data_IF_048203376212
#
_entry.id   IF_048203376212
#
_cell.length_a   1.000
_cell.length_b   1.000
_cell.length_c   1.000
_cell.angle_alpha   90.00
_cell.angle_beta   90.00
_cell.angle_gamma   90.00
#
_symmetry.space_group_name_H-M   'P 1'
#
loop_
_entity.id
_entity.type
_entity.pdbx_description
1 polymer ?
#
# COMPACT_ATOMS: atom_id res chain seq x y z
N UNK A 1 22.85 -11.16 12.68
CA UNK A 1 23.06 -9.76 12.27
C UNK A 1 22.57 -8.81 13.02
N UNK A 2 23.58 -7.33 13.75
CA UNK A 2 23.32 -6.64 14.38
C UNK A 2 22.69 -5.68 13.94
N UNK A 3 21.09 -4.65 14.35
CA UNK A 3 21.14 -3.91 14.39
C UNK A 3 21.53 -2.81 14.06
N UNK A 4 21.50 -1.48 13.80
CA UNK A 4 21.70 -0.27 14.01
C UNK A 4 21.35 0.09 14.94
N UNK A 5 21.89 0.83 15.93
CA UNK A 5 21.17 1.33 17.38
C UNK A 5 20.08 2.34 17.43
N UNK A 6 19.63 2.61 15.96
CA UNK A 6 18.75 3.75 16.35
C UNK A 6 17.31 2.91 14.86
N UNK A 7 17.63 1.49 15.07
CA UNK A 7 16.32 0.84 14.05
C UNK A 7 16.24 -0.03 15.33
N UNK A 8 15.00 -0.16 15.37
CA UNK A 8 13.70 -1.19 15.67
C UNK A 8 13.37 -2.48 14.78
N UNK A 9 12.97 -3.70 15.18
CA UNK A 9 12.62 -5.08 14.32
C UNK A 9 10.81 -4.56 14.55
N UNK A 10 10.13 -3.99 13.47
CA UNK A 10 8.73 -4.24 13.16
C UNK A 10 8.17 -5.28 13.03
N UNK A 11 8.94 -6.32 12.14
CA UNK A 11 8.11 -7.28 11.84
C UNK A 11 9.19 -8.51 11.39
N UNK A 12 8.73 -9.95 12.03
CA UNK A 12 10.10 -10.74 11.92
C UNK A 12 8.90 -11.92 11.31
N UNK A 13 9.46 -12.23 10.01
CA UNK A 13 8.45 -13.09 9.44
C UNK A 13 9.35 -14.37 8.92
N UNK A 14 9.11 -15.55 9.54
CA UNK A 14 10.02 -16.47 8.94
C UNK A 14 9.40 -17.23 7.37
N UNK A 15 9.93 -17.36 6.89
CA UNK A 15 10.48 -17.68 5.19
C UNK A 15 10.16 -19.33 5.26
N UNK A 16 11.28 -19.75 6.42
CA UNK A 16 11.11 -21.45 5.99
C UNK A 16 11.99 -21.86 7.10
N UNK A 17 11.94 -22.79 7.64
CA UNK A 17 12.84 -23.34 8.47
C UNK A 17 13.47 -24.71 8.11
N UNK A 18 14.19 -25.12 8.62
CA UNK A 18 15.70 -26.12 8.91
C UNK A 18 15.44 -26.56 9.42
N UNK A 19 15.28 -28.11 10.10
CA UNK A 19 15.72 -28.81 11.21
C UNK A 19 17.30 -29.83 10.41
N UNK A 20 18.20 -30.04 11.17
CA UNK A 20 19.58 -30.84 10.61
C UNK A 20 19.68 -31.42 9.19
N UNK A 21 19.56 -30.06 8.01
CA UNK A 21 19.43 -29.91 6.95
C UNK A 21 18.60 -30.12 5.96
N UNK A 22 17.36 -30.50 6.35
CA UNK A 22 16.04 -30.77 6.11
C UNK A 22 15.01 -29.53 5.85
N UNK A 23 15.68 -28.89 4.76
CA UNK A 23 14.41 -27.10 4.77
C UNK A 23 13.13 -27.22 4.22
N UNK A 24 12.64 -26.55 3.63
CA UNK A 24 11.26 -25.90 3.29
C UNK A 24 10.32 -26.37 4.58
N UNK A 25 10.26 -26.11 5.75
CA UNK A 25 9.49 -26.51 6.63
C UNK A 25 8.88 -25.13 7.01
N UNK A 26 8.03 -25.36 6.62
CA UNK A 26 6.73 -23.94 7.43
C UNK A 26 6.26 -23.78 8.39
N UNK A 27 6.07 -25.15 9.40
CA UNK A 27 5.39 -25.48 10.37
C UNK A 27 7.04 -26.18 11.34
N UNK A 28 7.08 -26.36 12.33
CA UNK A 28 8.77 -27.01 12.97
C UNK A 28 8.01 -27.51 14.55
N UNK A 29 6.71 -26.75 14.53
CA UNK A 29 6.33 -27.20 16.01
C UNK A 29 5.92 -28.84 16.70
N UNK A 30 6.83 -29.19 17.43
CA UNK A 30 6.93 -30.49 17.87
C UNK A 30 7.35 -31.52 17.12
N UNK A 31 8.33 -31.19 16.19
CA UNK A 31 9.76 -31.89 15.10
C UNK A 31 10.82 -32.02 16.56
N UNK A 32 11.66 -33.16 16.29
CA UNK A 32 12.55 -33.08 16.78
C UNK A 32 13.95 -33.30 16.07
N UNK A 33 14.92 -32.58 16.76
CA UNK A 33 15.60 -32.19 15.99
C UNK A 33 17.20 -31.38 16.79
N UNK A 34 18.34 -31.96 16.05
CA UNK A 34 19.30 -31.46 17.22
C UNK A 34 19.82 -29.65 16.85
N UNK A 35 19.64 -29.44 15.42
CA UNK A 35 19.50 -27.91 15.16
C UNK A 35 18.55 -27.63 14.26
N UNK A 36 18.14 -26.66 14.72
CA UNK A 36 16.89 -25.64 14.44
C UNK A 36 17.37 -24.25 13.17
N UNK A 37 17.21 -24.08 12.68
CA UNK A 37 17.51 -22.69 11.35
C UNK A 37 16.32 -22.28 10.73
N UNK A 38 16.35 -20.75 11.02
CA UNK A 38 15.39 -20.08 10.28
C UNK A 38 15.67 -19.09 9.33
N UNK A 39 15.39 -18.65 8.26
CA UNK A 39 15.53 -18.03 7.18
C UNK A 39 13.94 -17.01 7.56
N UNK A 40 14.47 -15.80 7.62
CA UNK A 40 13.83 -14.84 7.95
C UNK A 40 13.67 -13.52 7.61
N UNK A 41 13.03 -12.97 6.47
CA UNK A 41 12.33 -11.46 6.41
C UNK A 41 12.26 -10.83 7.48
N UNK A 42 13.07 -9.71 8.28
CA UNK A 42 12.92 -8.83 9.13
C UNK A 42 12.70 -7.62 8.53
N UNK A 43 11.70 -6.90 9.16
CA UNK A 43 11.17 -5.37 8.27
C UNK A 43 11.37 -4.62 9.50
N UNK A 44 12.29 -3.21 9.53
CA UNK A 44 12.90 -2.71 11.11
C UNK A 44 12.79 -1.15 10.47
N UNK A 45 12.24 -0.19 11.71
CA UNK A 45 12.21 1.02 10.85
C UNK A 45 13.00 2.56 11.79
N UNK A 46 12.78 3.10 11.84
CA UNK A 46 13.65 4.12 12.81
C UNK A 46 13.26 4.52 13.86
N UNK A 47 13.88 4.00 15.25
CA UNK A 47 13.20 3.99 16.46
C UNK A 47 12.71 5.74 17.22
N UNK A 48 13.37 6.78 16.49
CA UNK A 48 13.25 7.82 16.24
C UNK A 48 11.85 8.37 16.08
N UNK A 49 11.01 8.15 14.63
CA UNK A 49 10.09 8.15 13.95
C UNK A 49 8.74 7.32 15.11
N UNK A 50 9.22 6.03 15.41
CA UNK A 50 8.24 5.23 15.96
C UNK A 50 8.23 6.05 17.53
N UNK A 51 8.91 6.55 18.14
CA UNK A 51 8.53 7.37 19.56
C UNK A 51 7.68 8.80 18.87
N UNK A 52 8.04 9.39 17.77
CA UNK A 52 7.43 10.84 17.06
C UNK A 52 6.03 10.03 17.00
N UNK A 53 5.61 8.93 17.05
CA UNK A 53 3.85 8.48 16.80
C UNK A 53 3.43 7.93 18.13
N UNK A 54 4.23 7.55 18.81
CA UNK A 54 3.63 6.87 20.20
C UNK A 54 3.21 8.60 20.90
N UNK A 55 4.55 9.20 20.72
CA UNK A 55 4.04 10.87 21.80
C UNK A 55 2.65 11.15 20.91
N UNK A 56 2.49 11.40 19.66
CA UNK A 56 1.30 11.65 18.90
C UNK A 56 0.29 11.26 19.69
N UNK A 57 0.15 9.63 19.49
CA UNK A 57 -1.24 9.00 19.78
C UNK A 57 -1.04 9.14 21.58
N UNK A 58 -0.37 8.92 22.49
CA UNK A 58 -0.19 9.66 23.52
C UNK A 58 -0.96 10.78 23.99
N UNK A 59 -0.42 11.68 23.86
CA UNK A 59 -1.00 13.57 23.58
C UNK A 59 -2.40 13.30 23.09
N UNK A 60 -2.79 12.25 22.29
CA UNK A 60 -4.75 12.03 22.55
C UNK A 60 -5.22 11.12 23.17
N UNK A 61 -4.62 10.56 24.17
CA UNK A 61 -5.37 9.48 25.29
C UNK A 61 -5.02 8.33 24.44
N UNK A 62 -4.26 8.03 23.27
CA UNK A 62 -4.48 6.57 22.35
C UNK A 62 -3.54 5.89 22.81
N UNK A 63 -3.54 4.59 23.31
CA UNK A 63 -2.89 3.65 23.52
C UNK A 63 -2.11 2.75 22.16
N UNK A 64 -1.06 2.27 21.75
CA UNK A 64 -0.53 2.16 20.57
C UNK A 64 0.10 0.60 20.82
N UNK A 65 -1.18 -0.12 20.48
CA UNK A 65 -0.70 -1.87 20.57
C UNK A 65 0.59 -2.92 19.92
N UNK A 66 0.73 -2.00 18.73
CA UNK A 66 1.62 -2.50 17.80
C UNK A 66 2.02 -1.51 16.52
N UNK A 67 2.85 -1.60 15.66
CA UNK A 67 2.98 -1.53 14.24
C UNK A 67 3.24 -2.35 13.51
N UNK A 68 2.40 -1.76 12.31
CA UNK A 68 2.13 -2.49 11.07
C UNK A 68 2.87 -1.62 9.95
N UNK A 69 3.64 -2.63 8.84
CA UNK A 69 3.86 -1.44 7.63
C UNK A 69 3.11 -1.30 6.77
N UNK A 70 2.74 -0.25 6.17
CA UNK A 70 2.04 -0.26 5.42
C UNK A 70 1.66 -0.92 3.97
N UNK A 71 2.74 -1.75 3.35
CA UNK A 71 2.56 -2.39 2.54
C UNK A 71 2.29 -3.65 3.22
N UNK A 72 2.62 -4.14 3.97
CA UNK A 72 1.86 -5.28 4.94
C UNK A 72 0.49 -5.32 4.97
N UNK A 73 -0.07 -4.08 5.72
CA UNK A 73 -1.66 -4.06 6.05
C UNK A 73 -2.08 -3.62 4.55
N UNK A 74 -1.62 -3.04 3.63
CA UNK A 74 -2.36 -2.78 2.72
C UNK A 74 -3.04 -4.11 1.72
N UNK A 75 -1.67 -4.67 1.86
CA UNK A 75 -1.86 -5.89 1.11
C UNK A 75 -2.62 -6.87 1.57
N UNK A 76 -2.74 -6.90 2.95
CA UNK A 76 -3.73 -7.90 3.44
C UNK A 76 -5.26 -7.44 3.37
N UNK A 77 -5.82 -6.42 2.87
CA UNK A 77 -7.13 -5.87 2.70
C UNK A 77 -7.23 -6.23 1.34
N UNK A 78 -6.87 -6.28 0.01
CA UNK A 78 -6.36 -6.33 -1.27
C UNK A 78 -6.66 -7.84 -1.89
N UNK A 79 -5.31 -8.34 -1.48
CA UNK A 79 -4.69 -9.70 -1.85
C UNK A 79 -5.67 -11.05 -1.71
N UNK A 80 -5.70 -11.24 -2.51
CA UNK A 80 -6.25 -12.80 -1.82
C UNK A 80 -4.97 -13.90 -2.07
N UNK A 81 -5.64 -14.80 -1.44
CA UNK A 81 -4.74 -15.90 -0.65
C UNK A 81 -4.00 -16.71 -2.13
N UNK A 82 -4.60 -16.75 -2.93
CA UNK A 82 -4.05 -17.41 -4.62
C UNK A 82 -3.39 -16.73 -5.43
N UNK A 83 -3.71 -14.98 -5.38
CA UNK A 83 -2.69 -13.91 -6.10
C UNK A 83 -1.41 -14.19 -5.23
N UNK A 84 -1.12 -14.38 -3.88
CA UNK A 84 -0.08 -14.44 -2.93
C UNK A 84 0.91 -15.61 -3.20
N UNK A 85 0.04 -17.11 -3.80
CA UNK A 85 0.48 -18.03 -3.99
C UNK A 85 0.60 -18.05 -5.51
N UNK A 86 0.59 -17.64 -6.29
CA UNK A 86 0.79 -17.52 -7.67
C UNK A 86 2.38 -16.29 -7.78
N UNK A 87 2.18 -15.23 -7.47
CA UNK A 87 3.47 -14.27 -7.07
C UNK A 87 2.81 -12.88 -7.68
N UNK A 88 2.61 -11.99 -6.99
CA UNK A 88 1.92 -11.14 -7.10
C UNK A 88 2.87 -9.64 -5.85
N UNK A 89 2.66 -8.66 -7.07
CA UNK A 89 3.78 -7.37 -6.24
C UNK A 89 1.53 -6.16 -6.08
N UNK A 90 1.70 -6.11 -4.70
CA UNK A 90 0.96 -4.95 -4.20
C UNK A 90 1.99 -3.58 -4.31
N UNK A 91 1.43 -2.90 -4.69
CA UNK A 91 2.09 -1.70 -4.64
C UNK A 91 0.74 -0.30 -4.43
N UNK A 92 1.23 0.33 -3.03
CA UNK A 92 0.56 1.20 -3.02
C UNK A 92 0.87 2.72 -3.23
N UNK A 93 0.39 3.37 -4.02
CA UNK A 93 0.84 5.15 -4.37
C UNK A 93 0.03 6.25 -3.94
N UNK A 94 0.57 6.37 -2.50
CA UNK A 94 0.07 7.44 -1.53
C UNK A 94 0.27 8.66 -2.00
N UNK A 95 0.07 9.78 -1.00
CA UNK A 95 0.89 11.40 -1.30
C UNK A 95 2.34 11.13 -1.56
N UNK A 96 2.88 11.18 -0.13
CA UNK A 96 4.47 11.28 0.15
C UNK A 96 5.34 9.78 -0.52
N UNK A 97 4.83 8.49 -0.49
CA UNK A 97 5.45 7.36 -0.83
C UNK A 97 4.46 6.32 -1.92
N UNK A 98 5.31 5.86 -2.43
CA UNK A 98 4.93 4.70 -2.81
C UNK A 98 5.68 2.96 -1.96
N UNK A 99 4.47 2.39 -1.78
CA UNK A 99 4.99 1.30 -0.95
C UNK A 99 4.71 0.17 -1.93
N UNK A 100 5.97 -1.33 -1.88
CA UNK A 100 5.75 -2.46 -2.45
C UNK A 100 5.89 -3.68 -1.64
N UNK A 101 4.93 -4.35 -1.32
CA UNK A 101 5.05 -5.64 -0.98
C UNK A 101 4.89 -6.60 -2.22
N UNK A 102 6.19 -7.56 -2.03
CA UNK A 102 5.59 -8.56 -3.29
C UNK A 102 5.54 -9.95 -1.98
N UNK A 103 4.72 -11.14 -3.13
CA UNK A 103 4.29 -12.05 -2.00
C UNK A 103 4.51 -13.27 -3.14
N UNK A 104 5.16 -14.35 -2.86
CA UNK A 104 5.33 -15.69 -3.90
C UNK A 104 4.86 -17.16 -3.12
N UNK A 105 4.59 -17.79 -3.34
CA UNK A 105 4.26 -19.50 -2.24
C UNK A 105 3.89 -19.06 -1.13
N UNK A 106 2.90 -18.07 -1.09
CA UNK A 106 2.23 -17.29 0.05
C UNK A 106 2.94 -16.35 0.89
N UNK A 107 4.44 -16.44 1.28
CA UNK A 107 4.79 -15.78 1.58
C UNK A 107 4.99 -14.36 1.27
N UNK A 108 5.35 -13.18 2.22
CA UNK A 108 6.45 -11.77 1.73
C UNK A 108 7.62 -12.06 1.54
N UNK A 109 8.06 -12.08 0.52
CA UNK A 109 9.16 -12.35 0.19
C UNK A 109 10.07 -10.98 -0.12
N UNK A 110 9.54 -9.98 0.00
CA UNK A 110 10.07 -8.67 -0.55
C UNK A 110 9.02 -7.41 -0.15
N UNK A 111 9.63 -5.97 0.26
CA UNK A 111 8.86 -4.72 0.49
C UNK A 111 9.90 -3.85 1.02
N UNK A 112 9.26 -2.66 0.18
CA UNK A 112 10.36 -0.98 0.25
C UNK A 112 8.96 -0.27 0.31
N UNK A 113 9.66 0.89 0.81
CA UNK A 113 9.25 2.03 1.14
C UNK A 113 10.00 3.33 -0.23
N UNK A 114 9.51 3.99 -1.21
CA UNK A 114 10.40 5.17 -2.19
C UNK A 114 9.35 5.82 -0.94
N UNK A 115 10.19 6.70 -1.55
CA UNK A 115 9.98 8.58 -1.13
C UNK A 115 9.04 9.05 -2.26
N UNK A 116 8.46 8.64 -2.77
CA UNK A 116 7.59 9.50 -3.87
C UNK A 116 6.22 8.86 -4.33
N UNK A 117 5.32 9.93 -4.44
CA UNK A 117 4.04 9.48 -4.44
C UNK A 117 3.27 10.83 -5.35
N UNK A 118 2.16 10.83 -5.11
CA UNK A 118 0.86 11.45 -5.84
C UNK A 118 1.26 13.17 -5.46
N UNK A 119 1.74 13.47 -4.05
CA UNK A 119 2.22 14.85 -3.85
C UNK A 119 3.19 15.43 -5.16
N UNK A 120 4.37 14.90 -5.15
CA UNK A 120 5.25 14.98 -6.04
C UNK A 120 4.57 15.20 -7.89
N UNK A 121 3.82 14.28 -7.69
CA UNK A 121 2.85 15.25 -9.10
C UNK A 121 2.10 16.49 -9.01
N UNK A 122 1.48 16.81 -7.69
CA UNK A 122 0.86 18.06 -7.50
C UNK A 122 2.29 19.00 -7.69
N UNK A 123 3.32 19.01 -6.89
CA UNK A 123 4.05 19.98 -7.27
C UNK A 123 4.64 20.07 -8.48
N UNK A 124 5.08 18.83 -9.44
CA UNK A 124 5.65 19.34 -11.06
C UNK A 124 4.54 20.30 -11.09
N UNK A 125 2.89 19.82 -11.37
CA UNK A 125 2.31 20.90 -12.38
C UNK A 125 2.21 22.17 -11.03
N UNK A 126 2.55 22.23 -10.28
CA UNK A 126 2.28 23.82 -9.24
C UNK A 126 3.37 24.19 -9.90
N UNK A 127 4.68 23.95 -10.33
CA UNK A 127 5.76 24.28 -10.96
C UNK A 127 6.30 24.63 -12.59
N UNK A 128 5.07 23.37 -13.13
CA UNK A 128 4.84 23.39 -14.87
C UNK A 128 4.09 24.33 -15.38
N UNK A 129 2.81 24.53 -14.28
CA UNK A 129 1.88 25.56 -14.41
C UNK A 129 1.89 27.05 -14.05
N UNK A 130 2.66 27.66 -13.31
CA UNK A 130 3.26 28.42 -12.49
C UNK A 130 1.85 28.90 -11.57
N UNK A 131 1.44 27.59 -10.73
CA UNK A 131 -0.18 28.34 -9.90
C UNK A 131 0.00 27.18 -8.67
N UNK A 132 -0.63 27.73 -7.70
CA UNK A 132 -0.55 27.54 -6.12
C UNK A 132 -0.47 26.02 -5.69
N UNK A 133 0.06 25.45 -5.00
CA UNK A 133 -0.07 24.13 -4.58
C UNK A 133 -1.93 23.52 -4.66
N UNK A 134 -2.42 24.30 -3.92
CA UNK A 134 -4.15 23.71 -3.82
C UNK A 134 -4.45 23.82 -5.21
N UNK A 135 -4.11 24.74 -6.31
CA UNK A 135 -4.44 25.14 -7.64
C UNK A 135 -4.24 23.74 -8.45
N UNK A 136 -3.00 23.41 -8.50
CA UNK A 136 -2.46 22.11 -8.85
C UNK A 136 -2.85 21.11 -8.31
N UNK A 137 -3.52 20.68 -7.32
CA UNK A 137 -3.96 19.17 -6.42
C UNK A 137 -5.27 19.49 -7.22
N UNK A 138 -6.14 20.18 -7.12
CA UNK A 138 -7.45 20.44 -8.00
C UNK A 138 -7.54 20.34 -9.49
N UNK A 139 -6.05 20.67 -10.29
CA UNK A 139 -6.02 20.36 -11.61
C UNK A 139 -5.97 18.80 -11.87
N UNK A 140 -4.55 18.24 -11.16
CA UNK A 140 -4.14 16.94 -10.78
C UNK A 140 -6.00 15.86 -10.71
N UNK A 141 -6.86 16.45 -9.90
CA UNK A 141 -7.70 15.56 -10.18
C UNK A 141 -8.88 15.33 -10.86
N UNK A 142 -9.20 16.94 -11.11
CA UNK A 142 -10.43 17.25 -12.54
C UNK A 142 -10.07 16.97 -13.49
N UNK A 143 -8.57 17.03 -13.98
CA UNK A 143 -8.39 17.22 -15.61
C UNK A 143 -7.29 15.77 -15.47
N UNK A 144 -6.56 15.52 -14.98
CA UNK A 144 -5.29 14.90 -15.27
C UNK A 144 -5.69 13.39 -15.48
N UNK A 145 -4.60 12.77 -15.69
CA UNK A 145 -4.38 11.21 -16.26
C UNK A 145 -3.15 10.56 -16.76
N UNK A 146 -2.85 9.31 -16.35
CA UNK A 146 -1.78 8.64 -16.41
C UNK A 146 -0.94 9.25 -17.75
N UNK A 147 -1.66 8.58 -19.10
CA UNK A 147 -0.81 8.33 -20.47
C UNK A 147 -1.89 9.51 -21.42
N UNK A 148 -0.84 10.21 -22.11
CA UNK A 148 -0.64 11.45 -22.60
C UNK A 148 -1.24 11.02 -24.12
N UNK A 149 -0.85 10.09 -24.87
CA UNK A 149 -1.86 9.21 -25.92
C UNK A 149 -3.38 8.79 -25.91
N UNK A 150 -3.56 8.99 -24.20
CA UNK A 150 -5.26 8.53 -24.39
C UNK A 150 -6.12 9.68 -24.73
N UNK A 151 -5.54 11.11 -24.87
CA UNK A 151 -6.15 12.15 -24.46
C UNK A 151 -7.18 11.92 -25.89
N UNK A 152 -8.06 12.42 -25.87
CA UNK A 152 -9.32 12.35 -27.18
C UNK A 152 -9.15 13.77 -27.90
N UNK A 153 -8.95 14.53 -27.30
CA UNK A 153 -8.60 16.05 -27.54
C UNK A 153 -7.33 16.64 -27.04
N UNK A 154 -6.82 16.90 -28.06
CA UNK A 154 -5.26 17.39 -27.63
C UNK A 154 -4.87 18.98 -27.37
N UNK A 155 -6.29 19.64 -27.90
CA UNK A 155 -6.73 21.41 -28.19
C UNK A 155 -7.86 21.45 -26.83
N UNK A 156 -8.14 20.80 -25.54
CA UNK A 156 -8.71 20.83 -24.61
C UNK A 156 -7.64 22.03 -23.82
N UNK A 157 -8.48 23.37 -23.60
CA UNK A 157 -7.82 24.44 -22.97
C UNK A 157 -8.67 24.15 -21.54
N UNK A 158 -8.02 24.52 -20.01
CA UNK A 158 -8.32 24.79 -18.70
C UNK A 158 -8.32 25.87 -18.68
N UNK A 159 -9.56 26.52 -18.32
CA UNK A 159 -9.59 27.90 -17.58
C UNK A 159 -9.31 27.68 -16.13
N UNK A 160 -8.17 28.01 -15.58
CA UNK A 160 -7.80 27.79 -14.21
C UNK A 160 -8.34 28.78 -13.70
N UNK A 161 -9.11 29.99 -13.74
CA UNK A 161 -9.78 31.38 -13.35
C UNK A 161 -11.04 30.57 -12.46
N UNK A 162 -11.96 29.06 -13.14
CA UNK A 162 -12.95 28.67 -12.92
C UNK A 162 -12.13 28.03 -11.38
N UNK A 163 -10.95 27.50 -11.73
CA UNK A 163 -10.54 26.62 -10.59
C UNK A 163 -9.92 27.50 -8.89
N UNK A 164 -9.21 28.70 -9.31
CA UNK A 164 -9.00 29.82 -8.86
C UNK A 164 -9.29 31.28 -9.61
N UNK A 165 -9.95 31.88 -8.55
CA UNK A 165 -10.23 33.14 -9.46
C UNK A 165 -9.23 34.23 -9.47
N UNK A 166 -8.16 33.79 -8.33
CA UNK A 166 -6.76 34.80 -8.81
C UNK A 166 -5.45 33.88 -9.95
N UNK A 167 -5.91 32.90 -10.45
CA UNK A 167 -4.98 32.44 -11.58
C UNK A 167 -5.89 32.72 -12.86
N UNK A 168 -5.15 33.50 -13.51
CA UNK A 168 -6.11 34.02 -14.59
C UNK A 168 -5.05 33.45 -16.41
N UNK A 169 -4.86 32.32 -16.12
CA UNK A 169 -3.92 32.05 -16.99
C UNK A 169 -4.81 30.53 -17.78
N UNK A 170 -5.07 30.44 -18.72
CA UNK A 170 -5.60 28.72 -19.65
C UNK A 170 -4.40 28.40 -19.64
N UNK A 171 -4.43 26.75 -19.80
CA UNK A 171 -3.57 25.78 -19.66
C UNK A 171 -3.73 24.96 -20.71
N UNK A 172 -2.88 24.35 -21.60
CA UNK A 172 -3.58 22.87 -22.12
C UNK A 172 -3.53 21.61 -21.37
N UNK A 173 -4.75 20.85 -21.99
CA UNK A 173 -5.04 19.76 -20.73
C UNK A 173 -3.75 18.68 -20.88
N UNK A 174 -3.33 19.24 -22.76
CA UNK A 174 -1.98 18.21 -22.65
C UNK A 174 -0.94 18.12 -22.22
N UNK A 175 -0.62 19.41 -21.85
CA UNK A 175 0.62 19.85 -20.76
C UNK A 175 0.43 19.23 -19.24
N UNK A 176 -0.96 19.37 -18.67
CA UNK A 176 -1.33 18.85 -17.33
C UNK A 176 -0.75 17.35 -17.28
N UNK A 177 -1.17 16.55 -18.62
CA UNK A 177 -1.05 14.94 -18.88
C UNK A 177 0.50 14.49 -19.04
N UNK A 178 1.18 15.62 -19.60
CA UNK A 178 2.58 15.46 -19.93
C UNK A 178 3.24 15.81 -18.71
N UNK A 179 3.22 16.40 -17.89
CA UNK A 179 3.81 16.77 -16.26
C UNK A 179 3.51 15.13 -15.43
N UNK A 180 1.58 14.60 -15.98
CA UNK A 180 1.78 14.06 -14.77
C UNK A 180 2.27 12.49 -15.53
N UNK A 181 1.74 12.38 -16.54
CA UNK A 181 2.39 10.97 -17.05
C UNK A 181 4.38 11.26 -16.73
N UNK A 182 4.88 12.04 -16.66
CA UNK A 182 6.78 12.11 -16.87
C UNK A 182 6.95 11.54 -14.99
N UNK A 183 6.11 12.27 -14.46
CA UNK A 183 6.29 12.18 -12.74
C UNK A 183 5.68 10.33 -12.81
N UNK A 184 4.88 10.00 -13.30
CA UNK A 184 4.24 8.31 -13.15
C UNK A 184 5.23 7.42 -13.31
N UNK A 185 5.74 7.52 -14.41
CA UNK A 185 6.94 6.82 -15.55
C UNK A 185 8.27 6.92 -14.37
N UNK A 186 8.63 8.11 -13.76
CA UNK A 186 9.49 7.53 -13.13
C UNK A 186 9.43 6.65 -11.69
N UNK A 187 7.70 6.77 -10.86
CA UNK A 187 7.65 6.36 -9.43
C UNK A 187 7.42 4.51 -10.29
N UNK A 188 6.82 4.42 -10.95
CA UNK A 188 7.08 2.95 -11.96
C UNK A 188 8.40 2.95 -12.58
N UNK A 189 9.28 3.55 -12.99
CA UNK A 189 11.09 2.70 -13.07
C UNK A 189 11.42 2.95 -11.70
N UNK A 190 11.24 3.41 -10.60
CA UNK A 190 11.68 3.08 -8.97
C UNK A 190 10.96 1.90 -8.76
N UNK A 191 9.61 1.78 -9.08
CA UNK A 191 9.33 0.36 -8.47
C UNK A 191 9.85 -1.05 -9.66
N UNK A 192 9.86 -0.36 -10.86
CA UNK A 192 10.43 -1.94 -11.96
C UNK A 192 12.00 -2.21 -11.23
N UNK A 193 12.82 -0.87 -10.45
CA UNK A 193 13.98 -1.00 -9.99
C UNK A 193 13.90 -1.76 -8.64
N UNK A 194 13.15 -1.67 -8.02
CA UNK A 194 13.08 -2.73 -6.58
C UNK A 194 12.65 -4.27 -7.36
N UNK A 195 11.61 -4.49 -8.24
CA UNK A 195 11.05 -5.75 -8.65
C UNK A 195 12.51 -6.13 -9.36
N UNK A 196 13.48 -5.56 -10.05
CA UNK A 196 14.71 -6.00 -10.17
C UNK A 196 16.10 -6.07 -9.26
N UNK A 197 15.68 -5.73 -8.74
CA UNK A 197 16.77 -6.04 -6.96
C UNK A 197 16.74 -7.57 -6.57
N UNK A 198 15.14 -8.23 -6.87
CA UNK A 198 14.37 -9.16 -6.34
C UNK A 198 14.65 -10.82 -7.48
N UNK A 199 14.91 -9.79 -9.02
CA UNK A 199 14.49 -10.71 -10.04
C UNK A 199 13.46 -11.29 -10.19
N UNK A 200 12.43 -9.98 -10.24
CA UNK A 200 10.52 -10.08 -10.11
C UNK A 200 10.65 -9.30 -11.47
N UNK A 201 10.77 -8.62 -11.90
CA UNK A 201 10.80 -7.86 -13.06
C UNK A 201 10.22 -8.83 -14.15
N UNK A 202 8.91 -8.23 -15.29
CA UNK A 202 8.15 -8.78 -15.78
C UNK A 202 7.76 -10.12 -15.54
N UNK A 203 8.16 -10.77 -14.32
CA UNK A 203 7.93 -12.02 -13.69
C UNK A 203 7.04 -12.07 -12.16
N UNK A 204 5.82 -11.99 -12.06
CA UNK A 204 4.96 -12.37 -11.14
C UNK A 204 3.93 -12.74 -12.02
N UNK A 205 3.23 -14.18 -11.68
CA UNK A 205 2.02 -14.72 -12.40
C UNK A 205 0.75 -14.33 -12.41
N UNK A 206 0.74 -13.82 -11.03
CA UNK A 206 -0.68 -12.79 -10.73
C UNK A 206 -0.41 -11.50 -10.78
N UNK A 207 0.49 -11.20 -11.31
CA UNK A 207 0.91 -9.21 -11.69
C UNK A 207 0.81 -8.37 -10.87
N UNK A 208 0.19 -7.38 -10.97
CA UNK A 208 0.28 -6.07 -9.98
C UNK A 208 -1.18 -5.70 -9.71
N UNK A 209 -1.35 -5.60 -8.46
CA UNK A 209 -2.38 -4.90 -7.57
C UNK A 209 -2.05 -3.10 -6.85
N UNK A 210 -2.32 -2.36 -7.71
CA UNK A 210 -2.20 -0.67 -7.46
C UNK A 210 -3.50 -0.49 -6.27
N UNK A 211 -3.08 0.20 -5.70
CA UNK A 211 -4.06 0.42 -4.35
C UNK A 211 -3.40 2.06 -3.97
N UNK A 212 -3.86 3.21 -3.34
CA UNK A 212 -3.67 4.14 -2.77
C UNK A 212 -4.59 5.17 -3.38
N UNK A 213 -4.30 6.06 -2.62
CA UNK A 213 -5.23 7.53 -3.41
C UNK A 213 -4.79 7.81 -4.58
N UNK A 214 -3.42 7.60 -5.25
CA UNK A 214 -3.48 7.60 -6.74
C UNK A 214 -3.47 6.28 -8.08
N UNK A 215 -3.82 5.53 -7.15
CA UNK A 215 -4.71 4.52 -7.68
C UNK A 215 -5.73 5.09 -8.70
N UNK A 216 -6.68 5.67 -8.04
CA UNK A 216 -7.87 6.66 -9.21
C UNK A 216 -7.56 7.50 -10.09
N UNK A 217 -5.93 7.79 -10.60
CA UNK A 217 -5.66 8.49 -11.74
C UNK A 217 -6.15 7.47 -12.77
N UNK A 218 -6.81 8.22 -13.91
CA UNK A 218 -7.42 7.28 -14.88
C UNK A 218 -5.88 6.72 -15.56
N UNK A 219 -6.37 5.90 -16.43
CA UNK A 219 -5.36 5.29 -17.07
C UNK A 219 -4.16 4.88 -16.46
N UNK A 220 -3.73 4.66 -15.02
CA UNK A 220 -2.38 4.37 -14.69
C UNK A 220 -2.33 2.92 -14.63
N UNK A 221 -3.37 1.85 -15.19
CA UNK A 221 -3.15 0.48 -14.86
C UNK A 221 -2.50 0.55 -16.25
N UNK A 222 -2.91 1.50 -17.24
CA UNK A 222 -2.79 0.94 -19.08
C UNK A 222 -0.92 1.32 -18.56
N UNK A 223 -0.64 2.63 -18.24
CA UNK A 223 0.69 3.08 -18.07
C UNK A 223 2.03 2.26 -17.36
N UNK A 224 1.18 1.57 -16.34
CA UNK A 224 1.52 0.60 -15.32
C UNK A 224 1.93 -0.90 -15.82
N UNK A 225 1.07 -1.05 -16.77
CA UNK A 225 1.00 -2.47 -17.75
C UNK A 225 2.01 -2.15 -18.15
N UNK A 226 2.31 -1.34 -19.22
CA UNK A 226 3.28 -0.76 -20.40
C UNK A 226 4.61 -0.49 -20.08
N UNK A 227 4.61 0.10 -18.61
CA UNK A 227 6.54 -0.11 -17.68
C UNK A 227 7.23 -1.23 -17.40
N UNK A 228 5.86 -1.61 -16.64
CA UNK A 228 6.31 -3.31 -16.22
C UNK A 228 6.17 -4.15 -16.74
N UNK A 229 5.04 -4.36 -17.75
CA UNK A 229 5.89 -5.55 -18.38
C UNK A 229 4.62 -6.81 -18.10
N UNK A 230 4.07 -6.68 -16.95
CA UNK A 230 2.81 -7.10 -15.65
C UNK A 230 1.48 -6.79 -16.01
N UNK A 231 0.70 -8.03 -16.06
CA UNK A 231 -0.73 -7.64 -15.89
C UNK A 231 -1.03 -7.10 -14.60
N UNK A 232 -1.84 -5.56 -14.72
CA UNK A 232 -1.99 -4.95 -13.77
C UNK A 232 -3.27 -4.51 -13.42
N UNK A 233 -4.01 -4.48 -12.41
CA UNK A 233 -5.47 -3.99 -11.80
C UNK A 233 -5.32 -3.27 -10.97
N UNK A 234 -6.35 -2.72 -10.47
CA UNK A 234 -6.82 -1.81 -8.78
C UNK A 234 -7.17 -2.77 -8.25
N UNK A 235 -6.39 -2.50 -6.78
CA UNK A 235 -7.06 -3.69 -5.43
C UNK A 235 -8.47 -2.63 -5.19
N UNK A 236 -8.89 -3.27 -4.92
CA UNK A 236 -10.40 -2.63 -3.77
C UNK A 236 -10.33 -3.93 -2.31
N UNK A 237 -10.42 -2.91 -1.13
CA UNK A 237 -10.38 -3.88 0.10
C UNK A 237 -11.77 -4.85 -0.23
N UNK A 238 -11.32 -6.29 0.09
CA UNK A 238 -12.51 -7.17 0.22
C UNK A 238 -12.92 -7.78 1.81
N UNK A 239 -14.13 -8.35 2.00
CA UNK A 239 -14.56 -8.50 3.36
C UNK A 239 -15.13 -7.60 4.10
N UNK A 240 -15.19 -6.45 3.83
CA UNK A 240 -15.80 -4.84 4.28
C UNK A 240 -17.14 -4.67 4.43
N UNK A 241 -17.33 -5.38 3.03
CA UNK A 241 -19.14 -5.15 2.89
C UNK A 241 -20.04 -5.36 4.11
N UNK A 242 -19.48 -5.98 5.05
CA UNK A 242 -19.99 -7.05 6.21
C UNK A 242 -20.08 -5.57 6.96
N UNK A 243 -18.94 -4.71 7.05
CA UNK A 243 -18.64 -4.18 8.16
C UNK A 243 -19.06 -2.59 8.09
N UNK A 244 -19.02 -2.00 7.58
CA UNK A 244 -19.05 -0.36 7.05
C UNK A 244 -20.23 0.17 5.67
N UNK A 245 -20.60 -0.85 4.66
CA UNK A 245 -21.43 -0.56 3.76
C UNK A 245 -19.58 -0.77 2.62
N UNK A 246 -20.05 -0.89 1.65
CA UNK A 246 -19.01 -0.83 0.28
C UNK A 246 -17.98 0.38 0.11
N UNK A 247 -17.00 -0.23 1.17
CA UNK A 247 -15.61 0.60 0.86
C UNK A 247 -14.76 0.33 -0.47
N UNK A 248 -15.48 1.36 -1.87
CA UNK A 248 -14.96 0.92 -2.98
C UNK A 248 -14.06 1.75 -3.11
N UNK A 249 -13.07 2.13 -2.43
CA UNK A 249 -12.03 3.19 -2.57
C UNK A 249 -10.20 2.47 -2.11
N UNK A 250 -9.86 2.63 -3.05
CA UNK A 250 -8.40 1.74 -3.31
C UNK A 250 -7.69 3.04 -1.90
N UNK A 251 -7.86 4.04 -1.46
CA UNK A 251 -7.20 4.82 -0.72
C UNK A 251 -7.15 3.99 0.88
N UNK A 252 -8.19 3.53 0.99
CA UNK A 252 -8.35 2.34 2.33
C UNK A 252 -7.61 1.50 2.96
N UNK A 253 -7.04 1.36 1.78
CA UNK A 253 -6.41 -0.12 1.48
C UNK A 253 -5.44 -0.62 2.80
N UNK A 254 -4.71 0.53 3.20
CA UNK A 254 -3.54 0.69 4.72
C UNK A 254 -4.90 0.54 5.70
N UNK A 255 -5.65 1.50 6.26
CA UNK A 255 -6.52 1.67 7.72
C UNK A 255 -7.36 -0.04 7.74
N UNK A 256 -7.83 -0.24 6.66
CA UNK A 256 -8.94 -1.82 6.84
C UNK A 256 -7.52 -3.04 7.04
N UNK A 257 -6.80 -2.65 6.12
CA UNK A 257 -5.42 -3.58 6.40
C UNK A 257 -5.13 -3.88 8.32
N UNK A 258 -4.64 -2.51 8.47
CA UNK A 258 -4.74 -2.78 10.38
C UNK A 258 -5.78 -3.45 11.05
N UNK A 259 -7.23 -2.87 10.76
CA UNK A 259 -8.59 -3.03 11.59
C UNK A 259 -8.02 -4.72 11.28
N UNK A 260 -7.42 -5.41 10.03
CA UNK A 260 -8.32 -6.77 9.86
C UNK A 260 -6.60 -7.27 10.41
N UNK A 261 -5.46 -6.78 10.46
CA UNK A 261 -4.35 -7.60 11.35
C UNK A 261 -4.41 -7.21 13.01
N UNK A 262 -5.58 -6.25 13.13
CA UNK A 262 -5.70 -5.82 14.80
C UNK A 262 -6.71 -7.17 15.03
N UNK A 263 -7.73 -7.89 14.57
CA UNK A 263 -8.68 -8.56 14.34
C UNK A 263 -7.83 -10.31 14.74
N UNK A 264 -7.07 -10.31 13.79
CA UNK A 264 -5.98 -11.48 13.64
C UNK A 264 -5.58 -11.64 14.76
N UNK A 265 -4.53 -10.88 15.09
CA UNK A 265 -3.54 -10.67 16.45
C UNK A 265 -4.18 -10.55 17.66
N UNK A 266 -5.04 -9.48 17.48
CA UNK A 266 -6.26 -9.40 18.54
C UNK A 266 -7.04 -10.35 19.20
N UNK A 267 -5.78 -11.14 20.28
CA UNK A 267 -6.96 -11.69 21.28
C UNK A 267 -7.49 -10.14 22.08
N UNK A 268 -8.69 -9.64 21.80
CA UNK A 268 -9.16 -8.35 22.31
C UNK A 268 -9.36 -8.77 24.15
N UNK A 269 -8.22 -7.97 24.33
CA UNK A 269 -8.23 -7.90 25.99
C UNK A 269 -9.89 -7.99 26.42
N UNK A 270 -10.23 -8.56 27.18
CA UNK A 270 -12.01 -8.72 27.38
C UNK A 270 -12.75 -9.72 27.05
N UNK A 271 -12.06 -10.53 26.15
CA UNK A 271 -13.25 -11.42 25.59
C UNK A 271 -12.54 -12.88 25.64
N UNK A 272 -12.68 -13.47 26.68
CA UNK A 272 -11.99 -14.99 26.99
C UNK A 272 -13.48 -15.69 25.84
N UNK A 273 -12.38 -16.51 24.41
CA UNK A 273 -13.10 -17.12 23.72
C UNK A 273 -12.14 -18.76 24.06
N UNK A 274 -12.64 -19.38 24.62
CA UNK A 274 -11.80 -21.11 24.75
C UNK A 274 -12.44 -21.80 23.82
N UNK A 275 -11.59 -22.20 22.55
CA UNK A 275 -12.12 -23.70 21.99
C UNK A 275 -12.23 -23.09 20.66
N UNK A 276 -12.26 -23.88 19.49
CA UNK A 276 -12.77 -24.33 18.22
C UNK A 276 -13.04 -23.70 17.37
N UNK A 277 -12.71 -23.38 16.07
CA UNK A 277 -12.99 -23.17 14.60
C UNK A 277 -14.06 -23.10 13.87
N UNK A 278 -15.27 -22.20 15.01
CA UNK A 278 -16.46 -21.90 14.76
C UNK A 278 -16.44 -20.52 14.51
N UNK A 279 -15.68 -19.68 15.52
CA UNK A 279 -16.05 -18.16 15.58
C UNK A 279 -15.46 -16.88 14.71
N UNK A 280 -15.64 -17.20 13.98
CA UNK A 280 -15.26 -15.92 12.99
C UNK A 280 -16.33 -14.80 12.88
N UNK A 281 -17.91 -15.47 13.05
CA UNK A 281 -19.08 -14.41 12.61
C UNK A 281 -18.82 -13.37 13.72
N UNK A 282 -18.93 -13.88 15.27
CA UNK A 282 -19.24 -12.90 16.46
C UNK A 282 -18.21 -11.85 16.45
N UNK A 283 -16.79 -11.78 16.02
CA UNK A 283 -15.49 -10.87 16.11
C UNK A 283 -15.90 -9.73 15.10
N UNK A 284 -16.52 -10.20 13.96
CA UNK A 284 -16.83 -9.09 12.70
C UNK A 284 -18.29 -8.56 12.96
N UNK A 285 -18.61 -8.86 13.92
CA UNK A 285 -20.04 -8.32 14.61
C UNK A 285 -19.55 -7.10 15.67
N UNK A 286 -18.78 -7.40 16.49
CA UNK A 286 -18.14 -6.47 17.67
C UNK A 286 -17.38 -5.24 16.63
N UNK A 287 -16.42 -5.86 15.97
CA UNK A 287 -15.83 -4.30 15.46
C UNK A 287 -17.19 -3.55 14.37
N UNK A 288 -18.25 -4.32 14.16
CA UNK A 288 -19.29 -3.74 13.41
C UNK A 288 -19.90 -2.32 13.90
N UNK A 289 -20.05 -3.24 15.24
CA UNK A 289 -20.74 -2.46 16.71
C UNK A 289 -19.90 -1.03 16.96
N UNK A 290 -18.64 -1.10 16.82
CA UNK A 290 -17.78 -0.24 17.35
C UNK A 290 -17.29 0.80 16.21
N UNK A 291 -17.25 0.15 14.90
CA UNK A 291 -17.22 1.55 13.95
C UNK A 291 -18.24 1.98 13.33
N UNK A 292 -19.53 1.53 14.03
CA UNK A 292 -21.13 2.25 13.52
C UNK A 292 -21.33 3.40 15.23
N UNK A 293 -20.33 3.19 15.75
CA UNK A 293 -20.43 4.12 17.13
C UNK A 293 -19.49 5.59 16.59
N UNK A 294 -18.28 5.01 15.89
CA UNK A 294 -17.42 6.10 15.48
C UNK A 294 -17.73 6.87 14.20
N UNK A 295 -18.82 6.28 13.63
CA UNK A 295 -19.52 7.33 12.00
C UNK A 295 -20.84 8.04 13.05
N UNK A 296 -20.71 9.67 12.51
CA UNK A 296 -21.92 10.20 12.95
C UNK A 296 -23.16 9.79 12.53
#
# INVERSE_FOLDING_TARGET
MALPANQEILHNLPHEFIIDGMGGLRDVVGMNGLRLEANTLILHGSSAHLKTLDKCMEENDIDVDGYVISPIAASRAVLTKRQKELGVACIDIGGGTTDIAVYEEGNLIYSSILPIGGDNITNDLAIGLRVGVDTAERVKREYGMARASDLAQKRDAIDLSQIDPNEKEVVLRKDVVEIMEARLNEIFELVNKSLKKIGKEAYLPAGIVLVGGSAKIPHIVDLCRDKLRLATQIGFPHDVEAMVGSVDDPSYATALGLIFWGIEEGEFGGFSIGGGLSSVNNSVDSVKKWLRNLLP
#
